data_IF_327821161042
#
_entry.id   IF_327821161042
#
_cell.length_a   1.000
_cell.length_b   1.000
_cell.length_c   1.000
_cell.angle_alpha   90.00
_cell.angle_beta   90.00
_cell.angle_gamma   90.00
#
_symmetry.space_group_name_H-M   'P 1'
#
loop_
_entity.id
_entity.type
_entity.pdbx_description
1 polymer ?
#
# COMPACT_ATOMS: atom_id res chain seq x y z
N UNK A 1 10.26 5.82 -8.80
CA UNK A 1 11.61 5.20 -7.78
C UNK A 1 10.28 4.39 -6.85
N UNK A 2 10.44 2.74 -6.67
CA UNK A 2 9.62 1.92 -5.70
C UNK A 2 9.63 2.44 -3.99
N UNK A 3 8.57 2.70 -3.86
CA UNK A 3 8.07 3.02 -2.45
C UNK A 3 9.00 2.05 -1.34
N UNK A 4 10.08 2.68 -0.42
CA UNK A 4 10.65 2.07 0.49
C UNK A 4 9.73 1.26 1.56
N UNK A 5 10.40 0.19 1.66
CA UNK A 5 9.58 -0.85 2.53
C UNK A 5 9.27 -0.23 4.00
N UNK A 6 10.12 0.72 4.74
CA UNK A 6 9.63 1.39 5.84
C UNK A 6 8.59 2.44 5.65
N UNK A 7 8.62 2.74 4.19
CA UNK A 7 7.28 3.48 3.95
C UNK A 7 5.89 3.24 3.92
N UNK A 8 6.14 1.89 3.27
CA UNK A 8 4.85 1.12 3.37
C UNK A 8 4.53 0.57 4.45
N UNK A 9 5.04 0.20 5.43
CA UNK A 9 4.88 -0.16 6.51
C UNK A 9 4.23 0.86 7.64
N UNK A 10 5.35 2.16 7.67
CA UNK A 10 4.46 3.88 8.03
C UNK A 10 3.03 3.95 7.49
N UNK A 11 3.05 3.87 6.41
CA UNK A 11 1.46 4.44 5.99
C UNK A 11 0.60 3.32 5.33
N UNK A 12 0.25 1.82 5.37
CA UNK A 12 -0.12 0.98 5.08
C UNK A 12 -1.37 1.02 6.70
N UNK A 13 -3.00 0.58 5.80
CA UNK A 13 -3.52 1.07 7.30
C UNK A 13 -3.80 -0.61 7.14
N UNK A 14 -3.63 -1.22 8.10
CA UNK A 14 -3.68 -2.89 8.82
C UNK A 14 -4.51 -2.30 10.19
N UNK A 15 -5.51 -2.99 10.04
CA UNK A 15 -6.71 -3.56 11.29
C UNK A 15 -6.84 -4.46 11.70
N UNK A 16 -7.17 -5.18 13.00
CA UNK A 16 -7.72 -6.53 13.31
C UNK A 16 -8.90 -6.78 12.82
N UNK A 17 -9.72 -7.91 12.24
CA UNK A 17 -10.56 -7.82 12.11
C UNK A 17 -11.51 -7.68 13.28
N UNK A 18 -13.21 -8.07 12.89
CA UNK A 18 -13.72 -7.97 14.35
C UNK A 18 -13.79 -9.00 15.43
N UNK A 19 -13.47 -9.07 16.75
CA UNK A 19 -13.12 -10.18 17.32
C UNK A 19 -11.60 -10.97 16.99
N UNK A 20 -10.59 -10.13 16.75
CA UNK A 20 -9.27 -10.30 16.13
C UNK A 20 -8.83 -11.74 15.63
N UNK A 21 -9.78 -11.98 14.88
CA UNK A 21 -9.36 -13.65 13.80
C UNK A 21 -9.02 -13.31 12.76
N UNK A 22 -8.31 -12.21 12.47
CA UNK A 22 -7.60 -12.39 10.95
C UNK A 22 -7.10 -10.33 11.34
N UNK A 23 -6.82 -10.01 9.60
CA UNK A 23 -6.24 -8.62 9.72
C UNK A 23 -7.16 -8.55 8.49
N UNK A 24 -7.46 -6.91 8.58
CA UNK A 24 -7.78 -6.10 7.27
C UNK A 24 -6.99 -5.21 6.60
N UNK A 25 -6.52 -5.20 5.34
CA UNK A 25 -5.92 -4.08 4.64
C UNK A 25 -6.65 -3.40 4.10
N UNK A 26 -6.53 -2.20 4.25
CA UNK A 26 -6.95 -0.85 3.03
C UNK A 26 -6.43 -0.08 2.22
N UNK A 27 -6.49 0.00 1.42
CA UNK A 27 -6.00 0.97 0.27
C UNK A 27 -7.13 1.74 -0.15
N UNK A 28 -6.22 3.07 -0.16
CA UNK A 28 -6.75 3.96 -0.72
C UNK A 28 -6.21 4.57 -1.59
N UNK A 29 -6.64 4.51 -2.97
CA UNK A 29 -5.82 5.27 -3.97
C UNK A 29 -7.08 6.53 -4.21
N UNK A 30 -6.32 7.67 -4.50
CA UNK A 30 -6.90 8.91 -4.85
C UNK A 30 -6.10 9.19 -6.11
N UNK A 31 -7.03 9.75 -7.26
CA UNK A 31 -6.57 10.29 -8.70
C UNK A 31 -6.82 12.12 -8.44
N UNK A 32 -6.53 12.83 -8.19
CA UNK A 32 -6.70 14.29 -8.57
C UNK A 32 -6.89 14.95 -10.13
N UNK A 33 -7.63 15.88 -10.20
CA UNK A 33 -8.03 16.35 -11.44
C UNK A 33 -6.87 17.53 -11.99
N UNK A 34 -5.45 17.50 -11.52
CA UNK A 34 -4.13 17.74 -12.13
C UNK A 34 -3.46 16.66 -12.49
N UNK A 35 -3.31 15.17 -12.66
CA UNK A 35 -3.26 14.32 -12.81
C UNK A 35 -2.48 13.34 -11.94
N UNK A 36 -2.45 13.85 -10.30
CA UNK A 36 -1.37 13.29 -9.32
C UNK A 36 -2.16 11.88 -8.51
N UNK A 37 -1.69 10.79 -8.39
CA UNK A 37 -2.05 10.11 -8.12
C UNK A 37 -1.28 9.87 -6.39
N UNK A 38 -2.13 9.43 -5.42
CA UNK A 38 -1.99 9.28 -3.97
C UNK A 38 -2.38 8.24 -3.51
N UNK A 39 -1.71 7.15 -2.89
CA UNK A 39 -2.07 5.97 -2.30
C UNK A 39 -1.67 6.58 -0.49
N UNK A 40 -2.90 6.10 0.31
CA UNK A 40 -2.82 5.94 1.75
C UNK A 40 -2.07 7.62 2.13
N UNK A 41 -2.77 8.55 1.63
CA UNK A 41 -1.71 10.06 1.92
C UNK A 41 -0.64 9.79 1.27
N UNK A 42 0.02 9.04 0.39
CA UNK A 42 1.26 9.05 -0.38
C UNK A 42 1.33 9.32 -1.46
N UNK A 43 1.94 10.29 -1.96
CA UNK A 43 1.97 11.05 -3.75
C UNK A 43 2.96 9.96 -4.36
N UNK A 44 2.56 9.40 -5.64
CA UNK A 44 3.42 8.42 -5.94
C UNK A 44 3.72 8.63 -7.50
N UNK A 45 3.18 10.21 -7.93
CA UNK A 45 3.81 10.76 -8.77
C UNK A 45 4.27 12.27 -8.42
N UNK A 46 5.37 12.40 -8.76
CA UNK A 46 5.59 14.62 -9.01
C UNK A 46 5.17 15.13 -9.95
N UNK A 47 4.10 15.97 -9.74
CA UNK A 47 3.40 16.85 -10.76
C UNK A 47 4.13 17.50 -11.11
N UNK A 48 5.12 17.35 -12.29
CA UNK A 48 5.53 18.27 -13.49
C UNK A 48 5.78 17.59 -15.23
N UNK A 49 6.22 15.87 -15.00
CA UNK A 49 6.40 15.46 -16.46
C UNK A 49 6.34 13.54 -16.63
N UNK A 50 6.06 13.28 -15.83
CA UNK A 50 5.69 11.72 -16.35
C UNK A 50 4.33 11.54 -16.85
N UNK A 51 3.84 11.06 -18.49
CA UNK A 51 2.99 10.70 -18.64
C UNK A 51 1.94 9.85 -18.34
N UNK A 52 0.81 10.10 -18.00
CA UNK A 52 -0.14 9.38 -17.58
C UNK A 52 0.07 7.38 -17.02
N UNK A 53 0.65 7.26 -17.92
CA UNK A 53 0.85 5.44 -17.90
C UNK A 53 1.96 5.34 -16.97
N UNK A 54 2.92 6.41 -16.65
CA UNK A 54 3.67 5.77 -16.08
C UNK A 54 3.58 6.14 -14.18
N UNK A 55 2.37 7.16 -13.94
CA UNK A 55 2.02 7.15 -12.71
C UNK A 55 1.10 6.27 -12.65
N UNK A 56 0.22 5.51 -13.02
CA UNK A 56 -0.36 4.28 -12.91
C UNK A 56 0.42 3.00 -13.19
N UNK A 57 1.05 2.86 -13.44
CA UNK A 57 2.41 1.48 -13.49
C UNK A 57 3.02 2.17 -12.09
N UNK A 58 3.52 3.16 -11.85
CA UNK A 58 4.22 3.58 -10.76
C UNK A 58 2.71 2.95 -8.85
N UNK A 59 1.38 3.31 -9.34
CA UNK A 59 0.87 3.00 -8.42
C UNK A 59 0.76 1.90 -8.53
N UNK A 60 0.75 0.90 -9.45
CA UNK A 60 0.80 -0.28 -9.91
C UNK A 60 1.99 -1.51 -8.97
N UNK A 61 3.00 -0.88 -8.96
CA UNK A 61 4.35 -1.46 -8.39
C UNK A 61 4.08 -1.10 -6.77
N UNK A 62 3.37 0.38 -6.39
CA UNK A 62 3.55 0.53 -4.91
C UNK A 62 2.34 -0.41 -4.05
N UNK A 63 1.17 -1.02 -4.92
CA UNK A 63 0.16 -1.13 -4.84
C UNK A 63 0.76 -3.05 -4.32
N UNK A 64 1.41 -3.30 -5.35
CA UNK A 64 1.73 -4.71 -5.19
C UNK A 64 3.04 -4.80 -4.21
N UNK A 65 3.43 -4.12 -3.92
CA UNK A 65 4.53 -3.97 -2.77
C UNK A 65 4.04 -4.03 -1.15
N UNK A 66 3.00 -3.47 -1.36
CA UNK A 66 2.29 -3.42 -0.02
C UNK A 66 1.38 -4.56 0.21
N UNK A 67 0.85 -5.52 -1.02
CA UNK A 67 0.32 -6.73 -0.54
C UNK A 67 1.40 -7.75 -0.17
N UNK A 68 2.40 -7.56 -0.83
CA UNK A 68 3.22 -8.39 -0.71
C UNK A 68 3.71 -8.71 0.46
N UNK A 69 4.13 -6.96 1.63
CA UNK A 69 4.10 -6.67 3.36
C UNK A 69 2.99 -7.28 3.82
N UNK A 70 1.65 -6.89 3.48
CA UNK A 70 0.18 -7.54 4.23
C UNK A 70 0.87 -9.36 4.19
N UNK A 71 0.82 -9.58 3.47
CA UNK A 71 0.86 -10.97 3.19
C UNK A 71 2.13 -11.94 4.34
N UNK A 72 2.97 -11.07 4.41
CA UNK A 72 4.12 -11.14 5.65
C UNK A 72 3.93 -11.25 6.69
N UNK A 73 2.68 -9.78 6.91
CA UNK A 73 2.35 -10.27 8.27
C UNK A 73 1.05 -10.81 8.79
N UNK A 74 0.55 -11.39 7.50
CA UNK A 74 -1.03 -12.39 8.30
C UNK A 74 0.52 -13.73 7.99
N UNK A 75 1.12 -13.95 7.26
CA UNK A 75 1.92 -15.48 7.86
C UNK A 75 2.49 -14.92 8.55
N UNK A 76 3.25 -14.57 9.46
CA UNK A 76 3.91 -14.07 10.64
C UNK A 76 2.92 -14.20 12.00
N UNK A 77 1.73 -14.11 11.91
CA UNK A 77 0.34 -14.22 12.60
C UNK A 77 -0.38 -15.58 13.04
N UNK A 78 -0.11 -15.78 11.49
CA UNK A 78 -0.12 -17.39 11.94
C UNK A 78 0.62 -18.10 12.51
N UNK A 79 2.14 -18.00 11.85
CA UNK A 79 3.04 -18.79 12.93
C UNK A 79 2.94 -18.75 14.48
N UNK A 80 2.59 -17.21 14.85
CA UNK A 80 2.55 -16.84 16.52
C UNK A 80 1.24 -17.95 16.72
N UNK A 81 0.03 -17.77 16.03
CA UNK A 81 -1.14 -18.20 16.78
C UNK A 81 -0.69 -19.92 17.11
N UNK A 82 0.04 -20.52 16.17
CA UNK A 82 -0.22 -21.89 16.15
C UNK A 82 0.97 -22.87 17.37
N UNK A 83 1.83 -21.53 18.11
CA UNK A 83 2.88 -21.53 18.88
C UNK A 83 2.73 -21.37 20.19
#
# INVERSE_FOLDING_TARGET
MPASLKRIRETMDVKPTPRNKGLTLTLKLTAYDNGMLELDTVPLNDHKNDDDVTGWLAAAEVITATLNEFHRQVAARADSAAG
#
